data_IF_737098595691
#
_entry.id   IF_737098595691
#
_cell.length_a   1.000
_cell.length_b   1.000
_cell.length_c   1.000
_cell.angle_alpha   90.00
_cell.angle_beta   90.00
_cell.angle_gamma   90.00
#
_symmetry.space_group_name_H-M   'P 1'
#
loop_
_entity.id
_entity.type
_entity.pdbx_description
1 polymer ?
#
# COMPACT_ATOMS: atom_id res chain seq x y z
N UNK A 1 1.05 8.07 -8.27
CA UNK A 1 0.25 7.98 -9.14
C UNK A 1 -0.45 6.32 -8.82
N UNK A 2 0.05 5.73 -8.43
CA UNK A 2 -0.83 4.24 -7.78
C UNK A 2 -2.16 4.55 -7.28
N UNK A 3 -1.79 5.58 -6.68
CA UNK A 3 -3.25 5.91 -5.36
C UNK A 3 -4.36 6.34 -6.11
N UNK A 4 -3.99 7.22 -7.04
CA UNK A 4 -5.10 7.48 -8.07
C UNK A 4 -5.58 7.03 -9.22
N UNK A 5 -4.66 5.28 -9.46
CA UNK A 5 -5.43 4.02 -10.21
C UNK A 5 -6.39 3.67 -9.30
N UNK A 6 -5.96 3.27 -8.34
CA UNK A 6 -6.75 2.04 -7.29
C UNK A 6 -7.93 2.92 -7.09
N UNK A 7 -8.03 3.83 -6.76
CA UNK A 7 -9.44 4.82 -6.71
C UNK A 7 -10.31 5.23 -7.88
N UNK A 8 -9.32 5.25 -9.07
CA UNK A 8 -10.18 5.34 -10.42
C UNK A 8 -11.05 4.73 -10.41
N UNK A 9 -12.35 5.61 -11.10
CA UNK A 9 -13.92 5.16 -11.07
C UNK A 9 -13.39 4.00 -12.55
N UNK A 10 -12.55 3.57 -13.34
CA UNK A 10 -12.03 2.97 -14.39
C UNK A 10 -11.31 1.34 -13.82
N UNK A 11 -11.88 1.08 -12.97
CA UNK A 11 -11.69 -0.22 -12.42
C UNK A 11 -10.76 -0.96 -12.93
N UNK A 12 -9.55 -0.15 -12.72
CA UNK A 12 -8.16 -0.74 -13.96
C UNK A 12 -7.76 -1.76 -12.35
N UNK A 13 -7.60 -2.84 -13.07
CA UNK A 13 -7.37 -4.36 -12.20
C UNK A 13 -5.99 -4.34 -11.99
N UNK A 14 -5.31 -3.69 -10.46
CA UNK A 14 -4.18 -3.41 -9.92
C UNK A 14 -3.40 -4.81 -9.36
N UNK A 15 -4.73 -6.23 -9.66
CA UNK A 15 -4.58 -7.42 -8.60
C UNK A 15 -3.33 -8.60 -9.24
N UNK A 16 -2.49 -8.23 -10.40
CA UNK A 16 -1.77 -8.93 -10.45
C UNK A 16 -0.65 -8.27 -10.07
N UNK A 17 -0.48 -6.69 -9.91
CA UNK A 17 0.82 -6.19 -9.23
C UNK A 17 0.83 -5.68 -7.92
N UNK A 18 -0.45 -6.43 -7.33
CA UNK A 18 -0.50 -5.64 -5.84
C UNK A 18 0.60 -6.54 -4.54
N UNK A 19 1.21 -7.89 -4.89
CA UNK A 19 1.76 -8.40 -3.87
C UNK A 19 3.12 -7.42 -4.18
N UNK A 20 3.64 -7.32 -5.27
CA UNK A 20 5.08 -6.17 -5.60
C UNK A 20 4.93 -5.35 -5.59
N UNK A 21 3.72 -4.36 -5.67
CA UNK A 21 3.51 -3.10 -5.11
C UNK A 21 3.10 -2.99 -3.60
N UNK A 22 2.67 -3.78 -2.85
CA UNK A 22 3.07 -4.14 -1.47
C UNK A 22 4.14 -4.14 -0.60
N UNK A 23 4.79 -5.08 -1.22
CA UNK A 23 6.59 -5.22 -1.00
C UNK A 23 7.46 -3.89 -1.13
N UNK A 24 6.90 -3.30 -2.25
CA UNK A 24 7.97 -2.11 -2.66
C UNK A 24 7.24 -1.58 -1.58
N UNK A 25 6.06 -1.28 -1.19
CA UNK A 25 5.74 0.17 -0.64
C UNK A 25 6.11 0.12 0.94
N UNK A 26 5.92 -1.27 1.53
CA UNK A 26 6.37 -2.21 3.01
C UNK A 26 7.90 -1.69 2.99
N UNK A 27 8.89 -1.95 2.06
CA UNK A 27 10.13 -1.74 1.97
C UNK A 27 9.95 0.21 2.29
N UNK A 28 9.82 1.27 1.42
CA UNK A 28 9.97 2.11 1.44
C UNK A 28 9.47 2.75 2.93
N UNK A 29 8.41 1.87 3.67
CA UNK A 29 7.89 3.03 4.59
C UNK A 29 9.26 2.54 5.80
N UNK A 30 9.77 1.28 5.88
CA UNK A 30 11.19 1.33 6.84
C UNK A 30 12.82 2.18 6.40
N UNK A 31 12.55 2.65 4.85
CA UNK A 31 13.64 3.44 4.39
C UNK A 31 13.69 5.30 4.35
N UNK A 32 12.24 5.14 4.21
CA UNK A 32 11.49 6.80 3.46
C UNK A 32 12.29 7.65 4.86
N UNK A 33 12.37 8.98 3.99
CA UNK A 33 12.54 10.03 4.83
C UNK A 33 10.84 10.70 4.87
N UNK A 34 10.40 11.42 6.20
CA UNK A 34 9.05 11.63 6.59
C UNK A 34 8.40 11.79 5.62
N UNK A 35 8.50 12.81 4.52
CA UNK A 35 7.67 13.08 3.10
C UNK A 35 7.51 12.02 2.47
N UNK A 36 8.53 10.92 1.97
CA UNK A 36 8.30 10.05 1.13
C UNK A 36 7.48 8.96 2.04
N UNK A 37 7.88 8.42 3.40
CA UNK A 37 7.30 7.65 3.96
C UNK A 37 5.51 8.01 4.34
N UNK A 38 5.27 9.40 4.00
CA UNK A 38 3.94 9.69 4.36
C UNK A 38 2.85 10.01 2.89
N UNK A 39 3.70 9.68 1.65
CA UNK A 39 3.00 9.44 0.18
C UNK A 39 2.74 7.77 0.10
N UNK A 40 4.08 7.34 0.70
CA UNK A 40 3.84 6.04 0.55
C UNK A 40 2.52 5.58 1.41
N UNK A 41 1.78 5.65 2.51
CA UNK A 41 1.14 5.33 3.61
C UNK A 41 -0.32 5.70 2.79
N UNK A 42 -0.29 7.23 2.12
CA UNK A 42 -1.32 7.41 1.16
C UNK A 42 -1.83 6.68 -0.09
N UNK A 43 -0.57 5.98 -0.69
CA UNK A 43 -0.75 5.03 -1.20
C UNK A 43 -1.13 3.52 -0.98
N UNK A 44 -0.66 3.17 0.11
CA UNK A 44 -1.30 1.85 0.67
C UNK A 44 -2.38 1.79 1.07
N UNK A 45 -3.19 2.63 1.77
CA UNK A 45 -4.30 3.26 2.19
C UNK A 45 -5.60 3.12 0.86
N UNK A 46 -5.32 3.84 0.21
CA UNK A 46 -5.07 3.57 -1.08
C UNK A 46 -6.16 2.22 -1.76
N UNK A 47 -5.09 1.53 -1.49
CA UNK A 47 -4.74 -0.10 -2.35
C UNK A 47 -5.54 -0.40 -1.38
N UNK A 48 -5.33 -0.99 0.55
CA UNK A 48 -6.40 -1.45 1.02
C UNK A 48 -7.79 -1.36 0.66
N UNK A 49 -7.78 0.23 0.72
CA UNK A 49 -9.69 0.33 0.46
C UNK A 49 -9.92 0.03 -0.77
N UNK A 50 -9.37 -0.78 -2.09
CA UNK A 50 -9.66 -0.87 -2.90
C UNK A 50 -9.94 -2.68 -3.80
N UNK A 51 -8.59 -3.20 -2.92
CA UNK A 51 -8.56 -4.48 -3.06
C UNK A 51 -8.24 -4.92 -1.77
N UNK A 52 -8.39 -4.68 -0.81
CA UNK A 52 -8.41 -5.32 0.12
C UNK A 52 -8.62 -6.97 0.70
N UNK A 53 -9.80 -7.40 -0.02
CA UNK A 53 -10.29 -8.95 -0.45
C UNK A 53 -9.25 -9.35 -0.87
N UNK A 54 -8.33 -9.04 -1.66
CA UNK A 54 -6.87 -9.39 -2.67
C UNK A 54 -6.00 -9.88 -2.23
N UNK A 55 -5.85 -9.09 -0.64
CA UNK A 55 -4.38 -8.75 -0.36
C UNK A 55 -4.17 -10.35 0.68
N UNK A 56 -2.96 -10.83 0.29
CA UNK A 56 -3.37 -11.88 1.64
C UNK A 56 -2.93 -11.35 2.77
N UNK A 57 -3.42 -12.35 3.66
CA UNK A 57 -3.09 -12.32 5.54
C UNK A 57 -1.71 -12.17 5.56
N UNK A 58 -0.89 -12.58 5.18
CA UNK A 58 0.41 -12.95 5.62
C UNK A 58 1.17 -10.89 5.13
N UNK A 59 0.44 -10.02 4.41
CA UNK A 59 0.74 -8.84 3.74
C UNK A 59 0.22 -7.69 4.97
N UNK A 60 -1.16 -8.08 5.25
CA UNK A 60 -1.54 -7.58 6.53
C UNK A 60 -0.94 -7.21 7.70
N UNK A 61 0.17 -8.12 8.35
CA UNK A 61 1.02 -8.42 9.11
C UNK A 61 1.72 -7.78 9.55
N UNK A 62 2.38 -7.51 8.28
CA UNK A 62 3.26 -6.61 7.84
C UNK A 62 2.87 -4.73 7.90
N UNK A 63 2.28 -4.80 6.81
CA UNK A 63 1.21 -3.39 7.25
C UNK A 63 1.61 -3.47 8.66
N UNK A 64 0.03 -3.82 9.06
CA UNK A 64 -0.28 -3.68 10.94
C UNK A 64 0.99 -3.15 11.56
N UNK A 65 2.16 -3.79 11.25
CA UNK A 65 3.97 -3.79 12.45
C UNK A 65 4.40 -2.23 11.43
N UNK A 66 4.19 -2.00 10.64
CA UNK A 66 5.31 -0.67 9.69
C UNK A 66 3.84 0.57 10.12
N UNK A 67 2.76 0.22 10.40
CA UNK A 67 1.32 1.38 11.21
C UNK A 67 1.89 1.55 12.08
N UNK A 68 2.25 0.66 12.97
CA UNK A 68 2.16 0.45 14.51
C UNK A 68 3.89 1.78 14.73
N UNK A 69 4.32 0.98 14.30
CA UNK A 69 5.78 2.15 14.08
C UNK A 69 5.48 3.61 13.59
N UNK A 70 4.75 3.85 13.12
CA UNK A 70 4.19 5.15 12.55
C UNK A 70 3.94 6.45 14.05
N UNK A 71 3.22 5.37 15.35
CA UNK A 71 2.78 5.78 16.51
C UNK A 71 3.81 6.47 17.01
#
# INVERSE_FOLDING_TARGET
AFAVIAVSPFKINLSCLLEHLLSELTAFLRKAKHALRQATLGTLNSLLVAYGEKIASSAYEVIIAEFSALI
#
